data_IF_139008263594
#
_entry.id   IF_139008263594
#
_cell.length_a   1.000
_cell.length_b   1.000
_cell.length_c   1.000
_cell.angle_alpha   90.00
_cell.angle_beta   90.00
_cell.angle_gamma   90.00
#
_symmetry.space_group_name_H-M   'P 1'
#
loop_
_entity.id
_entity.type
_entity.pdbx_description
1 polymer ?
#
# COMPACT_ATOMS: atom_id res chain seq x y z
N UNK A 1 -10.04 -36.03 7.42
CA UNK A 1 -8.31 -35.50 7.75
C UNK A 1 -8.61 -34.02 7.58
N UNK A 2 -7.85 -33.08 8.96
CA UNK A 2 -7.74 -32.10 8.55
C UNK A 2 -6.72 -31.78 7.64
N UNK A 3 -7.08 -30.48 6.80
CA UNK A 3 -6.16 -30.14 5.83
C UNK A 3 -4.92 -29.14 5.99
N UNK A 4 -4.21 -30.00 6.72
CA UNK A 4 -2.58 -28.94 7.21
C UNK A 4 -2.57 -27.53 6.35
N UNK A 5 -2.38 -26.88 6.58
CA UNK A 5 -1.83 -25.82 5.79
C UNK A 5 -0.02 -25.97 5.92
N UNK A 6 0.93 -25.99 4.84
CA UNK A 6 2.50 -26.01 5.36
C UNK A 6 2.89 -24.95 6.43
N UNK A 7 2.22 -23.77 6.51
CA UNK A 7 2.66 -22.58 7.44
C UNK A 7 1.41 -22.04 7.84
N UNK A 8 1.20 -21.84 9.27
CA UNK A 8 0.37 -20.39 9.89
C UNK A 8 0.29 -19.43 9.07
N UNK A 9 1.28 -19.07 8.61
CA UNK A 9 1.87 -17.75 7.84
C UNK A 9 1.90 -17.85 6.66
N UNK A 10 0.78 -18.30 5.22
CA UNK A 10 1.44 -18.59 3.91
C UNK A 10 1.94 -17.45 3.34
N UNK A 11 2.18 -16.42 3.45
CA UNK A 11 2.62 -14.77 2.99
C UNK A 11 3.99 -14.52 4.14
N UNK A 12 4.75 -14.88 4.50
CA UNK A 12 5.32 -14.73 5.56
C UNK A 12 7.05 -14.91 4.70
N UNK A 13 7.52 -15.60 3.68
CA UNK A 13 8.36 -15.79 3.29
C UNK A 13 8.47 -15.20 1.45
N UNK A 14 9.33 -14.60 1.05
CA UNK A 14 8.68 -14.14 -0.71
C UNK A 14 9.96 -13.89 -1.17
N UNK A 15 10.44 -14.65 -2.55
CA UNK A 15 11.49 -14.91 -3.55
C UNK A 15 11.18 -13.25 -3.95
N UNK A 16 12.77 -13.56 -4.28
CA UNK A 16 13.01 -12.24 -5.69
C UNK A 16 12.31 -12.59 -6.83
N UNK A 17 12.37 -13.30 -7.33
CA UNK A 17 11.07 -13.94 -8.51
C UNK A 17 9.12 -13.59 -7.88
N UNK A 18 9.50 -13.61 -7.09
CA UNK A 18 7.84 -13.18 -6.60
C UNK A 18 8.22 -11.59 -6.24
N UNK A 19 8.72 -11.14 -5.84
CA UNK A 19 9.28 -9.85 -6.05
C UNK A 19 9.12 -8.81 -7.37
N UNK A 20 10.26 -10.16 -8.32
CA UNK A 20 9.91 -9.01 -9.79
C UNK A 20 8.60 -9.52 -10.17
N UNK A 21 7.66 -10.47 -9.82
CA UNK A 21 6.23 -10.61 -10.51
C UNK A 21 5.24 -9.41 -9.73
N UNK A 22 5.35 -9.35 -8.62
CA UNK A 22 4.64 -8.08 -7.56
C UNK A 22 4.73 -6.60 -8.69
N UNK A 23 6.69 -6.33 -9.11
CA UNK A 23 6.55 -5.11 -10.05
C UNK A 23 6.00 -5.55 -11.34
N UNK A 24 5.99 -6.61 -11.75
CA UNK A 24 5.43 -6.68 -12.99
C UNK A 24 3.67 -6.63 -12.84
N UNK A 25 2.76 -6.88 -11.86
CA UNK A 25 1.58 -6.87 -11.66
C UNK A 25 1.32 -5.04 -11.63
N UNK A 26 1.99 -4.93 -10.46
CA UNK A 26 1.49 -3.08 -10.21
C UNK A 26 1.89 -2.17 -11.25
N UNK A 27 2.75 -2.35 -11.99
CA UNK A 27 3.51 -1.57 -12.52
C UNK A 27 4.26 -1.96 -14.23
N UNK A 28 3.55 -3.16 -14.41
CA UNK A 28 4.03 -3.29 -16.01
C UNK A 28 5.42 -3.14 -15.77
N UNK A 29 6.23 -3.79 -15.21
CA UNK A 29 7.64 -3.65 -15.32
C UNK A 29 7.93 -5.10 -16.28
N UNK A 30 8.42 -4.41 -17.57
CA UNK A 30 9.24 -5.15 -18.18
C UNK A 30 10.56 -5.55 -18.02
N UNK A 31 11.24 -6.87 -17.46
CA UNK A 31 12.47 -7.33 -16.87
C UNK A 31 12.78 -8.35 -18.19
N UNK A 32 13.82 -8.42 -18.23
CA UNK A 32 14.50 -9.04 -19.39
C UNK A 32 14.99 -10.94 -18.31
N UNK A 33 14.80 -11.71 -18.96
CA UNK A 33 15.65 -13.26 -18.84
C UNK A 33 16.86 -12.83 -18.36
N UNK A 34 17.50 -12.53 -18.03
CA UNK A 34 18.75 -12.50 -17.27
C UNK A 34 18.52 -12.06 -15.75
N UNK A 35 17.47 -11.22 -15.69
CA UNK A 35 17.32 -10.84 -14.03
C UNK A 35 16.12 -11.69 -13.34
N UNK A 36 15.63 -12.46 -14.75
CA UNK A 36 14.62 -13.27 -13.92
C UNK A 36 15.51 -14.99 -13.51
N UNK A 37 16.49 -15.20 -14.37
CA UNK A 37 17.52 -16.25 -13.66
C UNK A 37 18.09 -15.84 -12.52
N UNK A 38 18.26 -14.30 -12.22
CA UNK A 38 19.40 -14.24 -11.30
C UNK A 38 20.48 -13.30 -11.03
N UNK A 39 20.91 -13.23 -12.62
CA UNK A 39 22.10 -13.19 -13.61
C UNK A 39 22.16 -11.22 -14.22
N UNK A 40 23.46 -10.70 -14.33
CA UNK A 40 24.11 -9.54 -13.72
C UNK A 40 23.09 -8.65 -15.65
N UNK A 41 22.59 -7.94 -15.03
CA UNK A 41 21.83 -7.24 -16.17
C UNK A 41 22.38 -6.49 -17.14
N UNK A 42 22.60 -6.64 -18.38
CA UNK A 42 23.45 -5.96 -18.94
C UNK A 42 22.14 -5.00 -20.19
N UNK A 43 21.43 -5.26 -20.10
CA UNK A 43 20.01 -4.60 -20.70
C UNK A 43 19.54 -3.75 -20.01
N UNK A 44 20.02 -1.96 -20.62
CA UNK A 44 19.73 -0.27 -20.02
C UNK A 44 18.25 -0.33 -20.29
N UNK A 45 17.41 -1.34 -21.19
CA UNK A 45 15.82 -0.79 -20.87
C UNK A 45 14.84 -1.71 -19.75
N UNK A 46 16.03 -2.65 -19.39
CA UNK A 46 15.24 -3.98 -18.04
C UNK A 46 14.89 -2.82 -16.65
N UNK A 47 13.50 -2.55 -16.40
CA UNK A 47 13.00 -2.31 -15.18
C UNK A 47 13.46 -2.32 -13.89
N UNK A 48 14.03 -3.71 -13.95
CA UNK A 48 14.49 -4.21 -12.75
C UNK A 48 16.15 -3.46 -12.25
N UNK A 49 16.63 -3.23 -13.23
CA UNK A 49 17.70 -1.85 -12.85
C UNK A 49 17.30 -0.65 -11.64
N UNK A 50 15.97 -0.48 -11.81
CA UNK A 50 15.36 0.63 -10.40
C UNK A 50 15.16 -0.12 -9.12
N UNK A 51 15.11 -1.33 -8.85
CA UNK A 51 14.66 -2.57 -7.74
C UNK A 51 15.03 -1.74 -6.49
N UNK A 52 16.89 -1.69 -6.37
CA UNK A 52 17.24 -1.15 -5.41
C UNK A 52 16.47 0.61 -4.92
N UNK A 53 16.16 0.79 -5.84
CA UNK A 53 15.40 2.52 -4.99
C UNK A 53 13.69 1.85 -4.92
N UNK A 54 13.60 0.73 -4.50
CA UNK A 54 12.52 0.15 -3.97
C UNK A 54 12.47 -0.65 -2.67
N UNK A 55 13.86 -1.28 -2.39
CA UNK A 55 14.08 -1.62 -1.26
C UNK A 55 12.84 -1.67 -0.23
N UNK A 56 12.61 -0.60 -0.15
CA UNK A 56 11.95 -0.31 1.51
C UNK A 56 10.10 -0.15 0.65
N UNK A 57 9.91 -0.41 0.01
CA UNK A 57 8.74 -0.55 -0.84
C UNK A 57 8.47 -2.42 -0.61
N UNK A 58 9.25 -3.02 -0.78
CA UNK A 58 9.67 -4.99 -0.87
C UNK A 58 9.60 -4.35 0.74
N UNK A 59 10.10 -3.93 1.71
CA UNK A 59 10.36 -4.27 2.80
C UNK A 59 8.74 -3.72 3.47
N UNK A 60 7.99 -2.72 3.23
CA UNK A 60 6.32 -2.59 3.19
C UNK A 60 5.53 -3.72 3.09
N UNK A 61 5.83 -4.29 1.76
CA UNK A 61 5.05 -5.20 1.16
C UNK A 61 5.46 -6.66 2.23
N UNK A 62 7.03 -7.17 2.49
CA UNK A 62 6.96 -8.17 3.49
C UNK A 62 6.20 -7.84 4.77
N UNK A 63 6.58 -6.84 5.20
CA UNK A 63 5.65 -6.16 6.39
C UNK A 63 4.46 -6.52 6.52
N UNK A 64 3.54 -6.25 5.73
CA UNK A 64 2.32 -6.26 5.39
C UNK A 64 1.78 -7.77 5.09
N UNK A 65 2.51 -8.51 4.24
CA UNK A 65 1.68 -9.66 4.04
C UNK A 65 2.62 -10.42 5.26
N UNK A 66 3.95 -10.44 5.69
CA UNK A 66 3.78 -11.76 6.64
C UNK A 66 3.13 -11.33 7.72
N UNK A 67 2.27 -10.39 8.10
CA UNK A 67 1.05 -10.50 9.05
C UNK A 67 -0.14 -10.93 8.77
N UNK A 68 -0.24 -11.62 8.01
CA UNK A 68 -1.57 -12.36 6.94
C UNK A 68 -1.57 -13.93 8.14
N UNK A 69 -2.78 -14.00 8.48
CA UNK A 69 -3.24 -14.86 9.49
C UNK A 69 -4.61 -15.46 8.88
N UNK A 70 -4.41 -16.16 8.24
CA UNK A 70 -6.05 -16.58 7.72
C UNK A 70 -7.41 -17.18 9.10
N UNK A 71 -8.42 -16.84 8.39
CA UNK A 71 -9.48 -17.07 9.65
C UNK A 71 -10.45 -18.61 9.08
N UNK A 72 -9.07 -19.46 10.24
CA UNK A 72 -9.36 -20.87 9.82
C UNK A 72 -10.56 -21.55 10.53
N UNK A 73 -11.70 -21.25 10.17
CA UNK A 73 -13.00 -22.49 10.49
C UNK A 73 -12.63 -23.69 10.21
N UNK A 74 -13.32 -24.36 10.79
CA UNK A 74 -13.09 -25.89 10.35
C UNK A 74 -13.54 -26.01 9.00
N UNK A 75 -12.71 -27.00 8.22
CA UNK A 75 -12.71 -27.21 7.18
C UNK A 75 -12.93 -26.50 6.20
N UNK A 76 -12.31 -25.14 6.10
CA UNK A 76 -12.49 -23.91 5.45
C UNK A 76 -11.04 -24.00 4.59
N UNK A 77 -10.84 -22.82 3.84
CA UNK A 77 -9.09 -22.73 3.12
C UNK A 77 -8.83 -21.21 3.21
N UNK A 78 -7.68 -20.83 3.08
CA UNK A 78 -7.53 -19.19 3.53
C UNK A 78 -7.77 -19.02 2.26
N UNK A 79 -8.12 -17.36 2.15
CA UNK A 79 -8.14 -16.63 0.87
C UNK A 79 -7.39 -16.44 0.44
N UNK A 80 -5.79 -16.73 0.71
CA UNK A 80 -4.30 -16.05 0.14
C UNK A 80 -3.72 -17.15 0.91
N UNK A 81 -3.47 -18.37 0.03
CA UNK A 81 -2.59 -19.34 0.02
C UNK A 81 -1.20 -19.18 -0.22
N UNK A 82 -0.85 -18.54 -0.75
CA UNK A 82 0.86 -17.61 -1.30
C UNK A 82 0.26 -16.58 -1.90
N UNK A 83 1.82 -16.00 -2.58
CA UNK A 83 1.82 -14.38 -3.04
C UNK A 83 1.01 -14.07 -4.37
N UNK A 84 1.10 -15.53 -5.14
CA UNK A 84 0.12 -15.47 -6.31
C UNK A 84 -1.07 -15.02 -6.04
N UNK A 85 -2.40 -15.14 -5.50
CA UNK A 85 -3.17 -15.06 -4.91
C UNK A 85 -3.69 -13.50 -4.51
N UNK A 86 -2.41 -12.91 -3.91
CA UNK A 86 -2.29 -11.26 -4.12
C UNK A 86 -2.41 -10.52 -5.36
N UNK A 87 -1.05 -10.99 -5.74
CA UNK A 87 -1.45 -10.53 -7.66
C UNK A 87 -2.18 -10.61 -8.76
N UNK A 88 -3.07 -11.71 -8.28
CA UNK A 88 -4.12 -12.31 -9.05
C UNK A 88 -5.62 -10.94 -8.26
N UNK A 89 -5.42 -10.96 -7.70
CA UNK A 89 -6.85 -9.83 -6.79
C UNK A 89 -6.31 -8.30 -7.49
N UNK A 90 -4.84 -8.17 -7.00
CA UNK A 90 -4.16 -6.77 -7.55
C UNK A 90 -4.82 -6.68 -9.28
N UNK A 91 -4.45 -7.72 -9.78
CA UNK A 91 -5.09 -7.65 -11.63
C UNK A 91 -6.47 -7.30 -11.51
N UNK A 92 -7.37 -8.10 -10.73
CA UNK A 92 -9.04 -7.70 -11.00
C UNK A 92 -8.96 -6.45 -10.62
N UNK A 93 -8.32 -5.77 -9.52
CA UNK A 93 -8.70 -4.98 -9.08
C UNK A 93 -8.25 -3.11 -10.03
N UNK A 94 -7.29 -3.87 -10.84
CA UNK A 94 -6.37 -3.18 -11.69
C UNK A 94 -7.60 -2.93 -13.41
N UNK A 95 -8.17 -4.62 -13.50
CA UNK A 95 -8.79 -4.89 -14.72
C UNK A 95 -9.97 -3.89 -14.63
N UNK A 96 -10.74 -3.73 -13.44
CA UNK A 96 -12.10 -3.49 -13.13
C UNK A 96 -12.52 -2.53 -11.96
N UNK A 97 -11.63 -1.57 -12.09
CA UNK A 97 -11.83 -0.56 -11.20
C UNK A 97 -13.04 0.29 -10.61
N UNK A 98 -13.51 0.08 -11.52
CA UNK A 98 -15.07 0.64 -11.21
C UNK A 98 -16.20 0.07 -10.94
N UNK A 99 -16.17 -1.48 -10.63
CA UNK A 99 -16.85 -2.48 -10.46
C UNK A 99 -16.68 -2.34 -8.96
N UNK A 100 -18.02 -2.85 -8.12
CA UNK A 100 -18.03 -2.63 -6.46
C UNK A 100 -17.63 -3.55 -6.12
N UNK A 101 -16.95 -3.38 -4.41
CA UNK A 101 -16.19 -4.34 -4.23
C UNK A 101 -16.85 -5.56 -3.60
N UNK A 102 -17.91 -5.64 -3.42
CA UNK A 102 -18.39 -7.31 -2.98
C UNK A 102 -18.95 -7.83 -4.55
N UNK A 103 -19.27 -6.97 -5.58
CA UNK A 103 -18.96 -8.02 -6.84
C UNK A 103 -17.10 -8.37 -7.33
N UNK A 104 -16.56 -7.49 -6.98
CA UNK A 104 -15.06 -8.24 -7.41
C UNK A 104 -14.92 -9.59 -6.20
N UNK A 105 -15.32 -9.32 -4.63
CA UNK A 105 -14.95 -9.95 -3.71
C UNK A 105 -15.60 -11.38 -4.09
N UNK A 106 -17.19 -11.22 -4.78
CA UNK A 106 -18.06 -12.55 -4.88
C UNK A 106 -17.43 -13.39 -6.86
N UNK A 107 -16.78 -12.88 -7.52
CA UNK A 107 -16.55 -12.94 -8.60
C UNK A 107 -15.09 -13.71 -8.33
N UNK A 108 -14.04 -13.71 -7.14
CA UNK A 108 -13.17 -14.00 -7.22
C UNK A 108 -13.49 -15.08 -6.40
N UNK A 109 -14.11 -15.55 -5.56
CA UNK A 109 -13.98 -16.82 -4.32
C UNK A 109 -15.22 -17.64 -4.87
N UNK A 110 -16.28 -17.44 -5.93
CA UNK A 110 -17.18 -18.44 -6.38
C UNK A 110 -16.88 -19.05 -7.14
N UNK A 111 -15.37 -18.74 -7.68
CA UNK A 111 -14.57 -19.93 -8.53
C UNK A 111 -14.04 -20.59 -7.46
N UNK A 112 -13.82 -20.56 -6.05
CA UNK A 112 -13.34 -21.91 -5.34
C UNK A 112 -14.56 -22.76 -5.03
N UNK A 113 -13.98 -24.57 -5.32
CA UNK A 113 -15.11 -25.01 -4.44
C UNK A 113 -15.14 -25.39 -2.99
N UNK A 114 -14.61 -24.33 -2.09
CA UNK A 114 -14.30 -23.83 -0.75
C UNK A 114 -14.19 -22.61 -0.99
N UNK A 115 -15.03 -21.44 -0.61
CA UNK A 115 -14.90 -20.32 -0.59
C UNK A 115 -14.21 -20.40 0.80
N UNK A 116 -13.07 -19.67 1.47
CA UNK A 116 -12.83 -18.49 2.58
C UNK A 116 -13.95 -18.47 3.15
N UNK A 117 -13.82 -17.79 4.87
CA UNK A 117 -14.79 -16.99 5.36
C UNK A 117 -14.84 -15.48 5.14
N UNK A 118 -15.73 -14.92 5.24
CA UNK A 118 -16.02 -13.81 4.28
C UNK A 118 -15.11 -12.80 5.18
N UNK A 119 -14.78 -12.50 6.06
CA UNK A 119 -13.43 -11.82 7.03
C UNK A 119 -12.53 -11.84 5.98
N UNK A 120 -11.86 -12.98 6.16
CA UNK A 120 -10.99 -13.63 5.08
C UNK A 120 -10.99 -13.42 3.85
N UNK A 121 -11.89 -13.21 3.19
CA UNK A 121 -11.71 -13.07 1.66
C UNK A 121 -11.89 -11.35 2.08
N UNK A 122 -12.65 -10.33 2.57
CA UNK A 122 -12.50 -9.06 2.96
C UNK A 122 -11.00 -8.43 3.29
N UNK A 123 -10.07 -9.31 4.18
CA UNK A 123 -9.29 -8.77 4.43
C UNK A 123 -7.92 -9.10 3.44
N UNK A 124 -7.97 -10.41 2.31
CA UNK A 124 -7.31 -10.27 1.13
C UNK A 124 -7.25 -9.36 0.48
N UNK A 125 -8.72 -8.24 0.30
CA UNK A 125 -8.93 -7.19 -0.90
C UNK A 125 -8.48 -5.94 -0.16
N UNK A 126 -8.33 -6.40 1.66
CA UNK A 126 -7.97 -5.00 2.48
C UNK A 126 -6.55 -5.34 1.76
N UNK A 127 -5.50 -6.02 2.21
CA UNK A 127 -4.18 -6.11 1.82
C UNK A 127 -3.87 -5.81 0.57
N UNK A 128 -4.41 -6.26 -0.36
CA UNK A 128 -4.08 -6.04 -1.88
C UNK A 128 -4.38 -4.76 -2.29
N UNK A 129 -5.26 -3.78 -1.90
CA UNK A 129 -5.54 -2.13 -1.79
C UNK A 129 -4.91 -1.69 -0.85
N UNK A 130 -4.24 -2.02 0.19
CA UNK A 130 -2.73 -1.68 1.13
C UNK A 130 -1.72 -1.82 0.38
N UNK A 131 -1.37 -2.82 -0.88
CA UNK A 131 -0.16 -2.71 -1.19
C UNK A 131 -0.28 -2.44 -2.93
N UNK A 132 -1.02 -2.11 -3.31
CA UNK A 132 -1.25 -1.05 -4.23
C UNK A 132 -1.30 0.45 -4.05
N UNK A 133 -1.38 0.88 -3.17
CA UNK A 133 -1.76 2.32 -2.88
C UNK A 133 -0.99 3.19 -1.52
N UNK A 134 -0.54 1.52 -0.48
CA UNK A 134 -0.23 2.22 0.81
C UNK A 134 -0.96 3.01 2.06
N UNK A 135 -2.18 2.18 1.45
CA UNK A 135 -3.26 2.87 1.93
C UNK A 135 -3.93 1.92 2.95
N UNK A 136 -3.79 2.11 4.44
CA UNK A 136 -4.49 1.10 5.62
C UNK A 136 -6.28 1.18 5.53
N UNK A 137 -6.94 0.15 4.95
CA UNK A 137 -8.26 0.17 4.77
C UNK A 137 -9.21 -1.18 5.67
N UNK A 138 -10.09 -1.01 5.87
CA UNK A 138 -11.19 -1.99 6.40
C UNK A 138 -12.36 -1.93 5.93
N UNK A 139 -12.92 -3.36 5.91
CA UNK A 139 -14.22 -3.53 5.48
C UNK A 139 -15.10 -3.07 6.46
N UNK A 140 -16.40 -2.92 5.59
CA UNK A 140 -17.47 -2.65 6.47
C UNK A 140 -18.28 -3.71 7.76
N UNK A 141 -18.60 -3.43 8.43
CA UNK A 141 -18.30 -4.18 9.76
C UNK A 141 -17.45 -4.81 10.49
N UNK A 142 -16.07 -4.55 10.11
CA UNK A 142 -14.97 -4.81 10.66
C UNK A 142 -14.90 -3.70 11.89
N UNK A 143 -14.33 -4.99 13.16
CA UNK A 143 -14.41 -3.59 14.03
C UNK A 143 -12.22 -2.37 13.41
N UNK A 144 -12.69 -1.58 13.46
CA UNK A 144 -11.76 -0.85 13.13
C UNK A 144 -10.81 -0.20 14.40
N UNK A 145 -10.36 -1.56 14.40
CA UNK A 145 -8.88 -1.18 15.66
C UNK A 145 -7.95 -0.57 15.49
N UNK A 146 -7.71 0.16 16.72
CA UNK A 146 -7.26 1.26 16.81
C UNK A 146 -5.56 0.86 16.94
N UNK A 147 -4.57 1.29 15.72
CA UNK A 147 -3.87 1.04 15.58
C UNK A 147 -2.93 1.78 16.45
N UNK A 148 -2.02 1.77 16.78
CA UNK A 148 -0.68 2.40 17.75
C UNK A 148 -0.40 3.40 17.44
N UNK A 149 -0.86 4.11 16.30
CA UNK A 149 -0.26 4.88 15.38
C UNK A 149 -1.39 6.40 15.57
N UNK A 150 -2.38 5.91 16.26
CA UNK A 150 -3.69 7.20 16.07
C UNK A 150 -4.50 7.45 14.84
N UNK A 151 -4.19 6.36 14.07
CA UNK A 151 -4.72 6.05 12.77
C UNK A 151 -5.68 5.15 12.00
N UNK A 152 -7.15 5.76 12.10
CA UNK A 152 -8.11 4.70 12.02
C UNK A 152 -7.70 4.32 10.59
N UNK A 153 -8.12 2.82 9.77
CA UNK A 153 -8.38 2.62 8.70
C UNK A 153 -9.67 3.00 8.24
N UNK A 154 -9.46 3.64 6.28
CA UNK A 154 -10.74 4.13 5.94
C UNK A 154 -11.56 2.94 5.65
N UNK A 155 -12.63 2.80 5.88
CA UNK A 155 -13.91 1.87 5.66
C UNK A 155 -14.19 1.68 4.34
N UNK A 156 -13.34 0.71 3.33
CA UNK A 156 -13.75 1.08 1.94
C UNK A 156 -15.41 0.04 1.93
N UNK A 157 -16.21 0.48 1.87
CA UNK A 157 -17.60 -0.01 1.78
C UNK A 157 -18.16 -1.07 0.40
N UNK A 158 -19.07 -1.76 1.05
CA UNK A 158 -19.31 -3.08 -0.16
C UNK A 158 -20.01 -2.67 -1.48
N UNK A 159 -20.39 -1.59 -1.39
CA UNK A 159 -21.24 -1.04 -2.68
C UNK A 159 -20.72 0.09 -3.38
N UNK A 160 -18.62 0.51 -2.92
CA UNK A 160 -18.03 0.87 -3.46
C UNK A 160 -17.06 0.98 -4.46
N UNK A 161 -16.68 0.99 -5.28
CA UNK A 161 -15.54 1.03 -6.47
C UNK A 161 -14.18 0.95 -5.52
N UNK A 162 -13.10 0.57 -6.50
CA UNK A 162 -11.68 1.22 -6.07
C UNK A 162 -11.61 2.42 -6.42
N UNK A 163 -12.11 3.13 -8.02
CA UNK A 163 -12.13 4.21 -7.83
C UNK A 163 -12.59 5.67 -7.18
N UNK A 164 -13.93 5.24 -6.64
CA UNK A 164 -14.52 5.71 -5.70
C UNK A 164 -13.98 6.20 -4.32
N UNK A 165 -13.19 4.82 -3.53
CA UNK A 165 -12.41 4.45 -2.60
C UNK A 165 -11.40 5.43 -2.54
N UNK A 166 -10.39 5.11 -3.39
CA UNK A 166 -9.03 6.09 -3.74
C UNK A 166 -9.31 7.75 -3.99
N UNK A 167 -10.24 7.98 -5.02
CA UNK A 167 -10.66 9.07 -4.96
C UNK A 167 -11.09 10.22 -3.58
N UNK A 168 -11.46 9.40 -2.61
CA UNK A 168 -12.12 9.66 -0.83
C UNK A 168 -10.86 9.47 -0.19
N UNK A 169 -10.19 8.41 -0.54
CA UNK A 169 -8.98 8.06 0.34
C UNK A 169 -7.80 9.32 0.15
N UNK A 170 -7.70 10.19 -0.89
CA UNK A 170 -7.05 11.19 -1.23
C UNK A 170 -7.33 12.24 -1.84
N UNK A 171 -7.96 13.33 -0.75
CA UNK A 171 -8.70 14.38 -0.76
C UNK A 171 -8.24 15.29 -2.21
N UNK A 172 -8.55 15.37 -3.14
CA UNK A 172 -8.65 16.24 -4.66
C UNK A 172 -9.08 17.37 -4.21
N UNK A 173 -8.21 17.75 -3.20
CA UNK A 173 -8.08 19.87 -3.21
C UNK A 173 -6.97 20.16 -3.84
N UNK A 174 -7.55 20.83 -5.48
CA UNK A 174 -6.97 21.88 -5.47
C UNK A 174 -6.38 22.86 -4.27
N UNK A 175 -4.98 22.58 -4.78
CA UNK A 175 -4.06 23.61 -3.73
C UNK A 175 -3.99 24.98 -4.55
N UNK A 176 -5.16 25.35 -4.69
CA UNK A 176 -5.17 26.97 -5.22
C UNK A 176 -4.10 27.64 -5.12
N UNK A 177 -3.97 27.96 -6.23
CA UNK A 177 -2.23 29.20 -6.72
C UNK A 177 -1.73 29.46 -5.57
N UNK A 178 -0.82 28.56 -4.91
CA UNK A 178 0.61 29.04 -4.29
C UNK A 178 0.98 30.31 -4.18
N UNK A 179 0.70 31.38 -5.69
CA UNK A 179 1.20 32.29 -5.43
C UNK A 179 0.75 33.44 -4.52
N UNK A 180 1.58 33.81 -3.46
CA UNK A 180 1.34 35.07 -2.44
C UNK A 180 1.94 36.05 -3.52
N UNK A 181 1.04 36.92 -4.00
CA UNK A 181 1.23 38.42 -4.10
C UNK A 181 1.66 38.79 -3.08
N UNK A 182 2.79 39.67 -3.10
CA UNK A 182 3.43 40.85 -1.76
C UNK A 182 1.91 41.96 -2.13
N UNK A 183 2.58 43.01 -1.44
CA UNK A 183 2.13 44.35 -1.67
C UNK A 183 2.35 45.13 -2.73
N UNK A 184 3.39 44.76 -3.61
CA UNK A 184 3.78 45.33 -5.13
C UNK A 184 2.87 44.76 -6.33
N UNK A 185 2.17 43.56 -5.90
CA UNK A 185 1.67 42.62 -6.60
C UNK A 185 2.71 41.90 -7.68
N UNK A 186 3.79 41.26 -7.07
CA UNK A 186 4.81 40.57 -7.55
C UNK A 186 4.59 39.40 -6.71
N UNK A 187 4.73 37.89 -8.11
CA UNK A 187 4.83 36.81 -7.71
C UNK A 187 5.94 35.91 -7.28
N UNK A 188 5.88 35.86 -5.40
CA UNK A 188 7.01 35.34 -4.98
C UNK A 188 6.97 33.82 -5.12
N UNK A 189 7.95 33.39 -5.45
CA UNK A 189 7.99 31.91 -4.98
C UNK A 189 8.49 31.09 -4.14
N UNK A 190 7.50 31.16 -2.96
CA UNK A 190 7.82 30.69 -1.90
C UNK A 190 8.29 29.02 -1.67
N UNK A 191 7.89 28.10 -2.90
CA UNK A 191 8.12 27.30 -2.60
C UNK A 191 10.10 26.70 -2.51
N UNK A 192 10.90 27.79 -3.01
CA UNK A 192 12.14 27.91 -2.85
C UNK A 192 12.90 28.34 -1.53
N UNK A 193 11.79 28.44 -0.61
CA UNK A 193 12.37 29.16 0.60
C UNK A 193 11.97 27.68 1.92
N UNK A 194 11.00 27.22 1.22
CA UNK A 194 9.83 26.09 1.96
C UNK A 194 10.79 24.51 2.42
N UNK A 195 12.42 24.77 2.39
CA UNK A 195 12.99 23.70 2.20
C UNK A 195 12.71 23.14 3.95
N UNK A 196 12.66 21.54 3.95
CA UNK A 196 12.55 20.97 5.33
C UNK A 196 13.12 21.07 6.15
N UNK A 197 14.60 21.45 6.12
CA UNK A 197 15.54 21.95 7.11
C UNK A 197 15.57 23.36 7.43
N UNK A 198 14.63 24.02 7.12
CA UNK A 198 14.10 25.41 7.49
C UNK A 198 13.11 25.66 8.34
N UNK A 199 11.99 24.74 7.66
CA UNK A 199 10.58 24.13 8.21
C UNK A 199 10.85 23.75 9.55
N UNK A 200 11.88 22.98 9.82
CA UNK A 200 12.20 21.88 11.50
C UNK A 200 13.49 23.12 11.65
N UNK A 201 14.20 23.96 11.55
CA UNK A 201 15.12 24.89 12.01
C UNK A 201 14.54 26.13 12.69
N UNK A 202 13.52 26.74 11.51
CA UNK A 202 12.93 28.16 11.60
C UNK A 202 11.20 28.25 12.27
N UNK A 203 10.68 27.35 11.99
CA UNK A 203 9.32 27.42 11.98
C UNK A 203 8.83 25.91 13.67
N UNK A 204 10.03 25.49 13.86
CA UNK A 204 10.51 24.70 15.10
C UNK A 204 9.42 22.93 14.33
N UNK A 205 8.84 23.03 13.27
CA UNK A 205 8.24 21.58 12.78
C UNK A 205 8.48 20.68 13.33
N UNK A 206 8.07 19.60 13.62
CA UNK A 206 8.45 17.95 14.06
C UNK A 206 8.33 17.31 12.62
N UNK A 207 8.81 16.64 12.62
CA UNK A 207 9.05 15.30 10.98
C UNK A 207 8.69 13.99 11.92
N UNK A 208 7.67 13.24 11.33
CA UNK A 208 7.16 11.92 11.20
C UNK A 208 7.28 11.24 10.52
N UNK A 209 7.36 9.78 10.28
CA UNK A 209 6.93 9.11 9.01
C UNK A 209 5.50 8.27 9.40
N UNK A 210 5.32 8.30 8.32
CA UNK A 210 3.73 7.69 8.25
C UNK A 210 4.01 6.12 6.79
N UNK A 211 3.67 5.59 6.84
CA UNK A 211 3.07 3.85 6.24
C UNK A 211 1.99 4.42 4.97
N UNK A 212 1.22 4.92 5.79
CA UNK A 212 -0.22 5.28 5.18
C UNK A 212 0.11 6.80 4.34
N UNK A 213 0.07 6.42 3.02
CA UNK A 213 0.20 7.47 2.38
C UNK A 213 -1.20 8.62 2.64
N UNK A 214 -1.94 8.46 2.76
CA UNK A 214 -2.88 9.69 3.25
C UNK A 214 -2.54 10.71 4.15
N UNK A 215 -1.94 10.32 5.25
CA UNK A 215 -1.09 11.28 5.94
C UNK A 215 0.12 11.78 5.33
N UNK A 216 0.81 11.73 4.16
CA UNK A 216 1.77 12.48 3.65
C UNK A 216 1.30 13.84 3.54
N UNK A 217 2.53 14.48 4.39
CA UNK A 217 2.73 16.19 4.29
C UNK A 217 1.64 16.27 5.22
N UNK A 218 1.06 15.49 5.90
CA UNK A 218 -0.72 16.08 6.50
C UNK A 218 0.20 16.44 8.23
N UNK A 219 -0.33 17.91 8.63
CA UNK A 219 0.02 18.82 9.65
C UNK A 219 -1.01 18.70 10.34
N UNK A 220 -0.56 17.90 11.80
CA UNK A 220 -1.29 18.41 12.91
C UNK A 220 -0.61 19.92 13.69
N UNK A 221 -1.67 20.94 12.91
CA UNK A 221 -1.19 22.36 13.56
C UNK A 221 -1.39 22.64 15.14
N UNK A 222 -1.73 21.75 15.40
CA UNK A 222 -1.43 21.94 17.51
C UNK A 222 -0.62 21.44 18.19
N UNK A 223 0.07 20.55 17.63
CA UNK A 223 1.62 19.60 17.75
C UNK A 223 2.83 20.55 17.05
N UNK A 224 2.45 20.83 15.61
CA UNK A 224 3.67 21.45 14.78
C UNK A 224 4.33 20.21 14.31
N UNK A 225 3.27 19.08 13.97
CA UNK A 225 4.18 17.41 13.21
C UNK A 225 3.12 17.84 12.16
N UNK A 226 4.69 17.56 10.99
CA UNK A 226 4.42 16.83 9.73
C UNK A 226 4.47 15.94 10.10
N UNK A 227 3.73 14.88 9.26
CA UNK A 227 3.86 13.64 9.04
C UNK A 227 4.29 13.58 7.48
N UNK A 228 5.36 12.32 7.02
CA UNK A 228 5.73 12.57 5.68
C UNK A 228 6.32 11.50 5.69
N UNK A 229 6.17 10.13 4.52
CA UNK A 229 6.57 8.89 3.93
C UNK A 229 7.87 8.94 4.21
N UNK A 230 8.42 8.96 5.70
CA UNK A 230 9.86 8.06 5.74
C UNK A 230 9.82 6.77 5.53
N UNK A 231 9.69 6.23 4.38
CA UNK A 231 11.02 5.31 4.03
C UNK A 231 12.12 4.96 5.06
N UNK A 232 11.79 4.22 5.94
CA UNK A 232 12.98 4.19 7.16
C UNK A 232 13.96 4.20 6.92
N UNK A 233 15.08 5.08 7.39
CA UNK A 233 16.65 4.58 7.30
C UNK A 233 16.67 3.75 8.72
N UNK A 234 17.36 2.93 8.79
CA UNK A 234 17.69 1.98 10.00
C UNK A 234 17.74 2.62 11.65
N UNK A 235 17.26 2.59 12.69
CA UNK A 235 17.61 2.89 13.56
C UNK A 235 19.36 2.40 14.09
N UNK A 236 20.31 3.14 13.97
CA UNK A 236 21.24 2.56 14.28
C UNK A 236 21.85 3.33 15.97
N UNK A 237 21.56 2.27 16.93
CA UNK A 237 21.96 2.15 17.63
C UNK A 237 23.64 2.74 17.71
N UNK A 238 23.77 3.63 19.15
CA UNK A 238 24.81 4.31 19.20
C UNK A 238 26.27 2.75 19.52
#
# INVERSE_FOLDING_TARGET
MIGSLASPYPLKSITDAELQQLTQTLWNWKICEACQNGETCINSRCSWRRSARLERFFDFYKYVTSSYVPDLLPASTPALRNHDDVFEIIRLLQAYPDMKRSELTHEYFSKRDRPPPSSDQHWAFNLAVQVMSMVKCSAENQPSGLLELGTQPIQWLYNESLAEFISRAFPQKDTGNLHIYDGSGEIRDIKSALSAKRLRKIAGLRFQGTDDLRNHLKMDVKKGLWKFTITQPSSGST
#
